data_IF_740940270007
#
_entry.id   IF_740940270007
#
_cell.length_a   1.000
_cell.length_b   1.000
_cell.length_c   1.000
_cell.angle_alpha   90.00
_cell.angle_beta   90.00
_cell.angle_gamma   90.00
#
_symmetry.space_group_name_H-M   'P 1'
#
loop_
_entity.id
_entity.type
_entity.pdbx_description
1 polymer ?
#
# COMPACT_ATOMS: atom_id res chain seq x y z
N UNK A 1 5.21 -1.59 12.52
CA UNK A 1 3.90 -2.61 12.23
C UNK A 1 2.81 -2.59 13.06
N UNK A 2 2.67 -2.29 14.01
CA UNK A 2 0.80 -1.67 13.98
C UNK A 2 0.36 -0.33 13.54
N UNK A 3 1.20 0.59 13.29
CA UNK A 3 1.07 1.80 12.36
C UNK A 3 0.44 1.24 11.24
N UNK A 4 1.08 0.40 10.65
CA UNK A 4 0.27 -0.11 9.57
C UNK A 4 -1.26 -0.36 8.97
N UNK A 5 -1.21 -0.77 10.26
CA UNK A 5 -3.04 -1.01 10.17
C UNK A 5 -3.63 0.16 10.79
N UNK A 6 -3.30 1.15 11.10
CA UNK A 6 -4.04 2.40 11.92
C UNK A 6 -3.95 3.43 11.03
N UNK A 7 -3.27 3.33 9.89
CA UNK A 7 -3.99 5.07 8.74
C UNK A 7 -4.44 4.83 7.47
N UNK A 8 -4.50 3.42 7.39
CA UNK A 8 -5.14 3.30 5.80
C UNK A 8 -6.80 1.66 6.39
N UNK A 9 -7.14 2.70 7.26
CA UNK A 9 -8.34 1.24 7.23
C UNK A 9 -9.37 1.69 6.31
N UNK A 10 -9.40 1.06 5.01
CA UNK A 10 -10.45 1.47 4.82
C UNK A 10 -11.60 0.33 4.87
N UNK A 11 -12.87 1.40 4.78
CA UNK A 11 -14.12 1.08 4.99
C UNK A 11 -14.79 0.11 4.02
N UNK A 12 -15.62 -1.05 3.48
CA UNK A 12 -16.03 -1.52 2.94
C UNK A 12 -17.40 -1.86 3.49
N UNK A 13 -18.39 -1.72 2.22
CA UNK A 13 -19.80 -2.00 2.48
C UNK A 13 -20.04 -3.00 1.27
N UNK A 14 -20.79 -4.29 1.90
CA UNK A 14 -21.92 -5.19 1.52
C UNK A 14 -22.46 -5.74 2.13
N UNK A 15 -24.03 -6.08 1.20
CA UNK A 15 -25.13 -6.82 1.77
C UNK A 15 -24.68 -8.12 2.62
N UNK A 16 -25.71 -8.12 3.14
CA UNK A 16 -25.32 -9.56 4.11
C UNK A 16 -25.44 -11.13 4.08
N UNK A 17 -26.13 -11.18 2.60
CA UNK A 17 -26.14 -12.04 1.90
C UNK A 17 -25.29 -12.60 0.83
N UNK A 18 -24.17 -11.28 0.54
CA UNK A 18 -23.46 -11.53 -0.68
C UNK A 18 -22.53 -12.33 -0.25
N UNK A 19 -22.33 -13.12 -1.97
CA UNK A 19 -21.31 -14.26 -1.46
C UNK A 19 -19.86 -14.36 -1.11
N UNK A 20 -18.60 -15.07 -1.15
CA UNK A 20 -17.66 -14.88 -0.90
C UNK A 20 -17.04 -13.88 -1.55
N UNK A 21 -17.23 -14.47 -3.19
CA UNK A 21 -16.30 -13.93 -4.22
C UNK A 21 -16.99 -12.24 -3.84
N UNK A 22 -18.49 -12.23 -3.98
CA UNK A 22 -18.99 -10.74 -4.48
C UNK A 22 -18.45 -9.67 -2.85
N UNK A 23 -18.24 -10.20 -1.89
CA UNK A 23 -17.18 -9.29 -0.56
C UNK A 23 -15.80 -9.33 -1.09
N UNK A 24 -14.69 -10.11 -1.96
CA UNK A 24 -13.70 -10.22 -1.92
C UNK A 24 -13.83 -9.00 -3.19
N UNK A 25 -14.76 -9.42 -3.99
CA UNK A 25 -14.69 -7.89 -5.42
C UNK A 25 -14.74 -6.41 -4.35
N UNK A 26 -16.00 -6.31 -3.96
CA UNK A 26 -16.44 -5.26 -3.23
C UNK A 26 -15.18 -4.10 -2.51
N UNK A 27 -14.03 -5.38 -1.44
CA UNK A 27 -12.86 -5.20 -0.64
C UNK A 27 -11.48 -4.45 -1.83
N UNK A 28 -11.86 -5.13 -3.13
CA UNK A 28 -10.47 -4.78 -3.87
C UNK A 28 -10.92 -3.63 -4.66
N UNK A 29 -12.09 -3.27 -5.12
CA UNK A 29 -12.64 -2.03 -5.56
C UNK A 29 -13.03 -0.51 -4.62
N UNK A 30 -13.00 -0.90 -3.06
CA UNK A 30 -12.77 0.16 -1.88
C UNK A 30 -11.07 0.33 -1.80
N UNK A 31 -10.34 -0.92 -1.92
CA UNK A 31 -9.06 -0.35 -2.09
C UNK A 31 -8.62 0.16 -3.44
N UNK A 32 -9.49 0.24 -4.14
CA UNK A 32 -8.59 0.96 -5.61
C UNK A 32 -9.17 2.15 -5.55
N UNK A 33 -10.35 2.71 -5.29
CA UNK A 33 -11.10 3.46 -5.04
C UNK A 33 -10.14 4.63 -3.80
N UNK A 34 -9.60 3.91 -3.03
CA UNK A 34 -9.30 4.72 -1.94
C UNK A 34 -7.79 5.14 -2.46
N UNK A 35 -6.92 4.20 -3.33
CA UNK A 35 -5.63 4.70 -4.06
C UNK A 35 -5.53 5.63 -4.86
N UNK A 36 -6.67 5.56 -5.51
CA UNK A 36 -7.39 6.93 -6.61
C UNK A 36 -7.26 8.04 -6.36
N UNK A 37 -7.62 7.98 -5.30
CA UNK A 37 -8.53 9.77 -4.25
C UNK A 37 -6.54 10.05 -3.28
N UNK A 38 -5.71 8.90 -2.69
CA UNK A 38 -5.14 9.32 -2.12
C UNK A 38 -3.47 9.11 -2.76
N UNK A 39 -3.52 8.66 -3.46
CA UNK A 39 -2.32 8.38 -4.22
C UNK A 39 -2.03 9.27 -4.53
N UNK A 40 -0.34 10.09 -4.47
CA UNK A 40 0.46 11.09 -4.86
C UNK A 40 1.31 10.26 -5.51
N UNK A 41 1.76 10.65 -7.05
CA UNK A 41 2.51 10.25 -8.33
C UNK A 41 3.76 11.35 -8.16
N UNK A 42 4.75 10.84 -7.85
CA UNK A 42 6.32 11.12 -8.13
C UNK A 42 6.17 11.98 -9.64
N UNK A 43 6.80 13.26 -9.37
CA UNK A 43 7.31 13.73 -10.67
C UNK A 43 8.46 13.11 -12.02
N UNK A 44 9.11 12.45 -10.80
CA UNK A 44 10.25 12.18 -11.57
C UNK A 44 9.92 10.85 -12.44
N UNK A 45 9.09 10.00 -11.92
CA UNK A 45 8.48 8.64 -12.67
C UNK A 45 7.55 9.22 -13.80
N UNK A 46 6.73 10.39 -13.66
CA UNK A 46 5.97 10.94 -14.52
C UNK A 46 7.36 10.88 -15.85
N UNK A 47 7.76 12.05 -15.88
CA UNK A 47 9.05 12.43 -16.78
C UNK A 47 10.17 11.14 -17.45
N UNK A 48 10.18 10.05 -16.17
CA UNK A 48 10.81 9.15 -16.93
C UNK A 48 9.79 8.25 -18.38
N UNK A 49 8.55 7.89 -17.73
CA UNK A 49 7.67 7.43 -18.47
C UNK A 49 7.38 7.81 -19.47
N UNK A 50 7.80 9.55 -19.25
CA UNK A 50 7.39 10.11 -20.88
C UNK A 50 8.73 10.50 -22.17
N UNK A 51 9.59 9.28 -21.85
CA UNK A 51 10.89 8.72 -22.51
C UNK A 51 11.04 9.95 -23.99
N UNK A 52 12.11 10.60 -23.94
CA UNK A 52 12.55 10.87 -24.98
C UNK A 52 11.90 11.63 -26.13
N UNK A 53 11.49 10.59 -26.68
CA UNK A 53 10.93 10.74 -28.33
C UNK A 53 9.36 11.94 -28.03
N UNK A 54 9.17 11.46 -26.91
CA UNK A 54 7.88 12.69 -27.03
C UNK A 54 7.97 14.02 -26.44
N UNK A 55 8.86 13.85 -25.12
CA UNK A 55 9.59 14.95 -25.12
C UNK A 55 10.39 15.90 -26.02
N UNK A 56 11.15 14.93 -27.17
CA UNK A 56 11.64 15.83 -28.14
C UNK A 56 10.30 16.48 -29.02
N UNK A 57 9.47 15.69 -29.41
CA UNK A 57 8.16 15.67 -30.49
C UNK A 57 7.82 17.17 -29.38
N UNK A 58 7.35 17.47 -28.03
CA UNK A 58 6.83 18.17 -27.68
C UNK A 58 8.02 19.61 -27.42
N UNK A 59 9.36 19.29 -27.42
CA UNK A 59 10.25 20.35 -27.35
C UNK A 59 10.51 21.31 -28.91
N UNK A 60 10.06 20.20 -29.88
CA UNK A 60 10.51 20.54 -31.29
C UNK A 60 8.87 21.47 -31.77
N UNK A 61 8.07 21.69 -30.87
CA UNK A 61 6.95 22.32 -31.02
C UNK A 61 7.55 23.69 -30.91
N UNK A 62 7.41 24.91 -31.70
CA UNK A 62 7.76 26.28 -32.03
C UNK A 62 6.52 27.05 -31.54
N UNK A 63 6.79 27.65 -30.10
CA UNK A 63 6.09 28.54 -29.60
C UNK A 63 6.04 29.65 -29.87
N UNK A 64 7.44 30.26 -31.13
CA UNK A 64 7.58 31.51 -31.08
C UNK A 64 6.41 32.02 -32.29
N UNK A 65 6.25 31.58 -32.86
CA UNK A 65 4.78 32.21 -34.01
C UNK A 65 3.21 31.56 -33.06
N UNK A 66 3.07 31.17 -32.13
CA UNK A 66 1.78 31.21 -31.29
C UNK A 66 1.18 32.43 -31.67
N UNK A 67 0.24 32.06 -32.15
CA UNK A 67 -0.82 32.94 -32.35
C UNK A 67 -2.63 31.66 -32.34
N UNK A 68 -3.12 32.12 -31.27
CA UNK A 68 -4.35 31.55 -30.81
C UNK A 68 -5.55 30.97 -31.95
N UNK A 69 -5.17 31.85 -32.85
CA UNK A 69 -6.44 31.91 -33.82
C UNK A 69 -5.72 31.15 -35.63
N UNK A 70 -4.65 30.45 -35.26
CA UNK A 70 -4.00 29.24 -35.91
C UNK A 70 -4.13 27.81 -35.66
N UNK A 71 -4.89 27.09 -36.31
CA UNK A 71 -5.29 25.66 -36.18
C UNK A 71 -4.64 25.35 -36.00
N UNK A 72 -3.35 25.67 -36.81
CA UNK A 72 -2.17 24.55 -36.87
C UNK A 72 -1.61 24.50 -35.04
N UNK A 73 -1.21 25.40 -34.61
CA UNK A 73 -0.67 25.77 -33.32
C UNK A 73 -1.54 24.82 -32.59
N UNK A 74 -2.95 25.36 -32.18
CA UNK A 74 -3.98 24.64 -31.29
C UNK A 74 -3.61 23.27 -31.58
N UNK A 75 -3.77 22.91 -32.31
CA UNK A 75 -3.31 20.96 -33.30
C UNK A 75 -2.21 20.51 -32.21
N UNK A 76 -1.42 21.30 -32.58
CA UNK A 76 0.00 21.04 -31.70
C UNK A 76 0.46 21.12 -30.17
N UNK A 77 -0.54 22.13 -29.75
CA UNK A 77 -0.40 22.27 -28.59
C UNK A 77 -1.62 21.43 -27.57
N UNK A 78 -2.58 20.66 -28.72
CA UNK A 78 -3.58 19.46 -28.44
C UNK A 78 -3.09 18.71 -28.19
N UNK A 79 -1.87 18.35 -29.17
CA UNK A 79 -1.38 16.66 -29.07
C UNK A 79 -0.27 16.77 -28.21
N UNK A 80 0.08 17.89 -27.55
CA UNK A 80 1.32 17.56 -26.88
C UNK A 80 0.95 17.52 -25.11
N UNK A 81 -0.62 18.41 -25.05
CA UNK A 81 -1.32 18.21 -23.99
C UNK A 81 -2.00 16.62 -23.91
N UNK A 82 -2.27 15.82 -24.97
CA UNK A 82 -2.62 14.77 -25.08
C UNK A 82 -2.01 14.02 -24.76
N UNK A 83 -0.68 13.56 -25.42
CA UNK A 83 0.96 12.68 -25.01
C UNK A 83 0.97 12.75 -23.40
N UNK A 84 1.31 14.02 -22.67
CA UNK A 84 1.34 14.45 -21.69
C UNK A 84 0.41 13.73 -20.41
N UNK A 85 -0.85 13.98 -20.69
CA UNK A 85 -1.93 13.80 -19.99
C UNK A 85 -1.67 11.58 -20.25
N UNK A 86 -1.88 11.63 -21.07
CA UNK A 86 -1.65 10.02 -21.12
C UNK A 86 -0.29 9.14 -20.44
N UNK A 87 0.75 9.56 -20.81
CA UNK A 87 1.96 9.41 -20.05
C UNK A 87 1.36 9.43 -18.69
N UNK A 88 0.84 10.36 -17.72
CA UNK A 88 0.66 10.62 -16.52
C UNK A 88 -0.57 9.49 -16.18
N UNK A 89 -1.30 9.48 -17.22
CA UNK A 89 -2.39 8.09 -16.86
C UNK A 89 -1.90 6.92 -16.59
N UNK A 90 -0.93 6.37 -17.74
CA UNK A 90 -0.44 5.28 -17.31
C UNK A 90 0.53 5.22 -16.19
N UNK A 91 1.57 6.22 -15.89
CA UNK A 91 2.09 5.93 -14.03
C UNK A 91 1.46 5.86 -13.38
N UNK A 92 0.12 6.55 -13.42
CA UNK A 92 -0.81 6.33 -12.24
C UNK A 92 -1.64 5.88 -12.12
N UNK A 93 -1.95 4.93 -13.32
CA UNK A 93 -2.55 3.60 -12.77
C UNK A 93 -2.16 2.51 -12.77
N UNK A 94 -0.52 2.90 -13.27
CA UNK A 94 1.01 1.71 -12.71
C UNK A 94 0.87 1.60 -11.17
N UNK A 95 1.11 2.95 -10.22
CA UNK A 95 1.16 3.18 -9.03
C UNK A 95 -0.25 2.92 -8.33
N UNK A 96 -0.93 2.96 -8.65
CA UNK A 96 -2.62 2.54 -8.30
C UNK A 96 -2.53 1.02 -8.47
N UNK A 97 -2.05 0.08 -8.86
CA UNK A 97 -2.13 -1.37 -9.00
C UNK A 97 -1.00 -1.73 -8.27
N UNK A 98 0.44 -1.36 -8.53
CA UNK A 98 1.42 -1.46 -7.15
C UNK A 98 0.61 -1.21 -5.70
N UNK A 99 0.40 -0.03 -5.51
CA UNK A 99 -0.51 0.11 -4.20
C UNK A 99 -1.30 -0.84 -3.53
N UNK A 100 -2.02 -1.00 -4.90
CA UNK A 100 -3.60 -2.48 -4.61
C UNK A 100 -2.82 -3.78 -4.44
N UNK A 101 -1.94 -3.78 -4.92
CA UNK A 101 -1.37 -5.21 -4.65
C UNK A 101 -0.16 -5.28 -3.34
N UNK A 102 0.30 -4.39 -3.25
CA UNK A 102 0.84 -3.99 -1.81
C UNK A 102 0.21 -4.41 -0.77
N UNK A 103 -1.03 -3.35 -0.77
CA UNK A 103 -2.19 -3.75 0.10
C UNK A 103 -2.38 -4.92 0.79
N UNK A 104 -3.25 -4.79 -0.28
CA UNK A 104 -3.81 -6.36 -0.43
C UNK A 104 -2.90 -8.13 0.09
N UNK A 105 -1.43 -7.53 -0.22
CA UNK A 105 -0.62 -8.88 0.79
C UNK A 105 -0.49 -8.68 1.82
N UNK A 106 -0.47 -7.33 2.46
CA UNK A 106 -0.48 -6.93 3.88
C UNK A 106 -1.32 -8.00 4.56
N UNK A 107 -0.78 -8.52 6.11
CA UNK A 107 -2.32 -8.61 6.70
C UNK A 107 -2.68 -7.47 7.35
N UNK A 108 -4.67 -7.65 7.30
CA UNK A 108 -5.80 -6.79 7.55
C UNK A 108 -6.16 -7.04 9.07
N UNK A 109 -6.41 -6.67 9.78
CA UNK A 109 -7.64 -6.73 10.65
C UNK A 109 -9.22 -6.57 9.94
N UNK A 110 -9.57 -7.47 10.13
CA UNK A 110 -11.04 -7.58 9.55
C UNK A 110 -12.17 -7.90 10.69
N UNK A 111 -12.70 -6.75 10.55
CA UNK A 111 -14.03 -6.85 11.32
C UNK A 111 -15.31 -6.91 10.47
N UNK A 112 -15.83 -7.93 11.07
CA UNK A 112 -17.19 -8.55 10.59
C UNK A 112 -18.44 -7.81 11.91
N UNK A 113 -19.43 -7.56 11.08
CA UNK A 113 -20.60 -7.28 12.22
C UNK A 113 -21.85 -8.23 11.13
N UNK A 114 -22.73 -9.05 12.24
CA UNK A 114 -23.42 -9.61 11.54
C UNK A 114 -25.01 -9.06 11.84
N UNK A 115 -26.07 -9.49 11.43
CA UNK A 115 -27.39 -8.63 11.16
C UNK A 115 -27.69 -8.77 12.60
N UNK A 116 -27.17 -9.93 13.34
CA UNK A 116 -27.95 -10.16 15.13
C UNK A 116 -27.28 -8.84 15.98
N UNK A 117 -26.27 -7.68 15.46
CA UNK A 117 -25.22 -7.16 15.97
C UNK A 117 -23.96 -7.44 16.41
N UNK A 118 -24.08 -9.00 16.64
CA UNK A 118 -22.85 -9.74 16.87
C UNK A 118 -21.55 -8.81 16.14
N UNK A 119 -20.59 -8.99 16.85
CA UNK A 119 -19.02 -8.08 16.15
C UNK A 119 -18.13 -9.34 16.13
N UNK A 120 -17.32 -9.26 15.46
CA UNK A 120 -15.85 -10.36 15.84
C UNK A 120 -15.07 -9.85 14.56
N UNK A 121 -13.86 -9.62 14.96
CA UNK A 121 -12.42 -9.09 14.49
C UNK A 121 -11.95 -10.68 14.23
N UNK A 122 -11.23 -10.74 12.85
CA UNK A 122 -9.58 -11.83 12.83
C UNK A 122 -8.23 -10.81 12.44
N UNK A 123 -7.47 -11.08 11.76
CA UNK A 123 -6.44 -10.88 11.26
C UNK A 123 -6.21 -11.92 10.21
N UNK A 124 -6.82 -11.51 9.02
CA UNK A 124 -6.61 -11.60 7.54
C UNK A 124 -5.59 -11.10 6.34
N UNK A 125 -5.40 -12.29 5.59
CA UNK A 125 -4.36 -11.58 4.15
C UNK A 125 -5.59 -11.99 2.96
N UNK A 126 -5.29 -11.18 1.68
CA UNK A 126 -5.63 -11.90 0.97
C UNK A 126 -4.49 -12.22 0.03
N UNK A 127 -4.77 -13.68 -0.45
CA UNK A 127 -4.56 -14.31 -1.83
C UNK A 127 -5.29 -15.11 -2.50
N UNK A 128 -4.48 -14.85 -4.32
CA UNK A 128 -4.62 -14.72 -4.96
C UNK A 128 -7.05 -14.30 -5.23
N UNK A 129 -6.32 -12.91 -4.88
CA UNK A 129 -7.91 -12.13 -4.53
C UNK A 129 -8.98 -12.33 -3.52
N UNK A 130 -8.62 -13.70 -2.77
CA UNK A 130 -9.59 -14.54 -2.12
C UNK A 130 -9.13 -14.22 -0.31
N UNK A 131 -9.80 -13.81 0.60
CA UNK A 131 -9.66 -13.12 1.64
C UNK A 131 -9.05 -14.79 2.50
N UNK A 132 -8.07 -14.70 2.84
CA UNK A 132 -7.70 -15.85 4.42
C UNK A 132 -7.49 -15.54 5.20
N UNK A 133 -8.36 -15.88 6.40
CA UNK A 133 -8.21 -15.92 7.72
C UNK A 133 -7.17 -16.51 8.22
N UNK A 134 -5.99 -16.09 9.37
CA UNK A 134 -4.91 -16.13 9.45
C UNK A 134 -5.06 -16.40 11.43
N UNK A 135 -6.34 -15.84 12.03
CA UNK A 135 -5.99 -15.99 13.54
C UNK A 135 -7.50 -16.37 13.87
N UNK A 136 -7.84 -16.52 14.67
CA UNK A 136 -9.41 -17.21 15.43
C UNK A 136 -9.92 -15.67 15.06
N UNK A 137 -10.88 -15.52 15.55
CA UNK A 137 -11.74 -14.99 15.94
C UNK A 137 -11.34 -14.20 17.06
N UNK A 138 -11.51 -12.57 17.51
CA UNK A 138 -11.52 -12.05 18.92
C UNK A 138 -13.14 -10.82 18.61
N UNK A 139 -13.36 -10.43 19.97
CA UNK A 139 -14.30 -9.81 20.07
C UNK A 139 -14.51 -8.57 19.34
N UNK A 140 -13.27 -8.31 19.41
CA UNK A 140 -13.23 -6.49 18.62
C UNK A 140 -11.75 -6.33 17.91
N UNK A 141 -11.41 -5.14 17.45
CA UNK A 141 -10.37 -4.47 16.93
C UNK A 141 -9.49 -4.21 18.01
N UNK A 142 -9.79 -3.70 18.63
CA UNK A 142 -8.96 -3.31 20.09
C UNK A 142 -8.31 -4.37 20.57
N UNK A 143 -9.02 -5.83 21.02
CA UNK A 143 -8.51 -6.99 21.38
C UNK A 143 -7.19 -7.59 20.73
N UNK A 144 -7.62 -7.42 19.47
CA UNK A 144 -6.54 -7.74 18.49
C UNK A 144 -5.48 -6.73 18.87
N UNK A 145 -5.37 -5.25 18.54
CA UNK A 145 -4.18 -4.45 18.62
C UNK A 145 -3.56 -4.40 20.52
N UNK A 146 -4.22 -4.73 21.04
CA UNK A 146 -3.56 -5.22 22.56
C UNK A 146 -2.90 -6.31 22.69
N UNK A 147 -3.58 -7.58 22.23
CA UNK A 147 -2.69 -8.51 21.82
C UNK A 147 -1.36 -8.51 21.07
N UNK A 148 -1.49 -7.82 20.28
CA UNK A 148 -0.51 -7.68 19.07
C UNK A 148 0.73 -6.74 19.51
N UNK A 149 0.43 -5.64 20.16
CA UNK A 149 0.97 -5.12 21.01
C UNK A 149 1.67 -5.72 22.04
N UNK A 150 1.09 -6.40 23.24
CA UNK A 150 1.81 -7.73 24.29
C UNK A 150 2.73 -8.68 23.79
N UNK A 151 2.38 -9.13 22.82
CA UNK A 151 3.26 -10.29 21.96
C UNK A 151 4.78 -9.15 21.17
N UNK A 152 4.58 -8.04 20.66
CA UNK A 152 5.82 -7.72 20.09
C UNK A 152 6.56 -7.09 21.52
N UNK A 153 6.35 -6.33 22.66
CA UNK A 153 7.20 -5.88 23.93
C UNK A 153 7.59 -7.29 24.33
N UNK A 154 6.75 -8.49 24.19
CA UNK A 154 7.16 -9.49 24.52
C UNK A 154 8.69 -10.19 23.95
N UNK A 155 7.87 -10.65 22.70
CA UNK A 155 9.40 -10.54 21.84
C UNK A 155 10.69 -9.59 21.40
N UNK A 156 10.62 -8.30 21.44
CA UNK A 156 11.02 -7.03 21.74
C UNK A 156 12.32 -7.52 23.29
N UNK A 157 11.77 -8.00 24.05
CA UNK A 157 12.37 -8.09 25.42
C UNK A 157 13.39 -9.19 25.04
N UNK A 158 12.63 -10.40 25.03
CA UNK A 158 13.53 -11.56 24.37
C UNK A 158 14.63 -11.55 23.37
N UNK A 159 14.34 -10.42 22.68
CA UNK A 159 15.74 -10.24 22.00
C UNK A 159 16.70 -9.59 22.60
N UNK A 160 16.15 -8.78 23.37
CA UNK A 160 17.46 -8.03 23.97
C UNK A 160 17.98 -8.53 25.09
N UNK A 161 17.02 -9.99 25.97
CA UNK A 161 18.09 -10.79 26.53
C UNK A 161 18.97 -11.75 25.89
N UNK A 162 18.61 -11.83 24.65
CA UNK A 162 19.56 -12.66 23.59
C UNK A 162 20.97 -11.93 23.24
N UNK A 163 21.00 -10.76 22.91
CA UNK A 163 21.84 -10.24 22.61
C UNK A 163 22.85 -9.89 24.30
N UNK A 164 21.82 -9.51 25.14
CA UNK A 164 22.34 -9.10 26.56
C UNK A 164 23.40 -10.47 26.79
N UNK A 165 22.74 -12.07 26.65
CA UNK A 165 23.26 -13.19 26.72
C UNK A 165 24.46 -13.45 26.20
N UNK A 166 24.77 -13.06 24.70
CA UNK A 166 25.73 -13.36 23.70
C UNK A 166 26.52 -12.45 24.16
N UNK A 167 26.35 -11.45 24.42
CA UNK A 167 27.47 -10.09 25.11
C UNK A 167 28.15 -10.88 26.13
N UNK A 168 27.75 -11.01 26.95
CA UNK A 168 28.13 -11.87 28.25
C UNK A 168 29.14 -12.91 28.18
N UNK A 169 28.48 -14.04 26.99
CA UNK A 169 29.07 -15.17 26.52
C UNK A 169 30.51 -15.06 26.39
N UNK A 170 30.74 -13.77 24.76
CA UNK A 170 31.73 -12.83 24.41
C UNK A 170 32.79 -12.64 25.43
N UNK A 171 32.42 -11.77 26.11
CA UNK A 171 33.16 -10.92 27.45
C UNK A 171 33.97 -12.17 28.09
N UNK A 172 32.77 -13.39 28.82
CA UNK A 172 33.67 -14.17 29.78
C UNK A 172 34.38 -14.67 28.81
N UNK A 173 34.90 -15.35 27.00
CA UNK A 173 35.30 -15.60 26.47
C UNK A 173 36.90 -15.18 26.22
N UNK A 174 36.71 -13.90 26.63
CA UNK A 174 37.83 -12.71 26.38
C UNK A 174 38.31 -12.94 27.24
N UNK A 175 37.97 -12.72 28.59
CA UNK A 175 38.48 -13.19 30.02
C UNK A 175 39.51 -14.00 29.82
N UNK A 176 38.89 -15.23 29.76
CA UNK A 176 39.63 -16.87 29.65
C UNK A 176 40.76 -16.89 28.90
N UNK A 177 40.77 -16.01 27.65
CA UNK A 177 41.66 -16.11 26.84
C UNK A 177 43.30 -15.50 27.35
N UNK A 178 42.92 -13.52 28.70
CA UNK A 178 44.03 -13.16 29.14
C UNK A 178 44.73 -13.66 30.10
N UNK A 179 44.39 -15.10 30.78
CA UNK A 179 45.09 -15.36 31.64
C UNK A 179 46.18 -16.70 31.72
N UNK A 180 45.79 -17.35 30.40
CA UNK A 180 47.17 -18.28 29.93
C UNK A 180 48.46 -17.38 28.99
#
# INVERSE_FOLDING_TARGET
>A
MLEEFREKNIKVTYPDNASNDEKNQKRKESIQDHFQKTLIVSKEKVAQLLKDDRLTAIQNIDFSKANPNNTHFMNELSFAGKGIAQGFMEVFQVEVNSAVDQYMKRKHIIEQRKDNGEKRAFIGEFKNSKLHKRTPYFDNKETIEKSMKQKMEMMKREKEQSIQQKQEISRSRSLNHEED
#
